data_IF_444571646291
#
_entry.id   IF_444571646291
#
_cell.length_a   1.000
_cell.length_b   1.000
_cell.length_c   1.000
_cell.angle_alpha   90.00
_cell.angle_beta   90.00
_cell.angle_gamma   90.00
#
_symmetry.space_group_name_H-M   'P 1'
#
loop_
_entity.id
_entity.type
_entity.pdbx_description
1 polymer ?
#
# COMPACT_ATOMS: atom_id res chain seq x y z
N UNK A 1 -11.92 7.28 -5.42
CA UNK A 1 -10.88 8.52 -4.62
C UNK A 1 -11.64 9.77 -4.81
N UNK A 2 -13.09 10.59 -4.72
CA UNK A 2 -13.38 11.26 -5.06
C UNK A 2 -13.38 12.75 -3.47
N UNK A 3 -13.94 11.97 -2.45
CA UNK A 3 -13.91 12.32 -1.19
C UNK A 3 -12.60 13.01 -1.07
N UNK A 4 -11.45 12.14 -0.91
CA UNK A 4 -10.64 12.86 -0.89
C UNK A 4 -9.83 13.81 -1.09
N UNK A 5 -10.14 13.52 -2.62
CA UNK A 5 -9.30 14.85 -4.08
C UNK A 5 -10.53 16.26 -3.33
N UNK A 6 -11.63 15.71 -2.87
CA UNK A 6 -12.12 17.09 -3.14
C UNK A 6 -12.15 17.65 -1.12
N UNK A 7 -11.74 16.67 -0.12
CA UNK A 7 -11.37 17.09 1.11
C UNK A 7 -9.87 17.70 1.13
N UNK A 8 -9.11 17.95 -0.33
CA UNK A 8 -7.84 18.28 -0.44
C UNK A 8 -6.75 17.70 -0.19
N UNK A 9 -6.46 16.46 -0.22
CA UNK A 9 -5.83 15.45 0.21
C UNK A 9 -4.61 15.28 -0.92
N UNK A 10 -3.78 15.18 -0.88
CA UNK A 10 -2.78 15.13 -2.14
C UNK A 10 -1.93 13.74 -2.22
N UNK A 11 -1.91 12.67 -1.39
CA UNK A 11 -1.67 11.60 -1.63
C UNK A 11 -2.53 10.77 -0.67
N UNK A 12 -2.59 9.54 -0.85
CA UNK A 12 -2.82 8.63 0.22
C UNK A 12 -1.79 7.49 0.16
N UNK A 13 -1.29 6.71 1.14
CA UNK A 13 -0.14 5.68 1.83
C UNK A 13 -1.41 4.83 2.82
N UNK A 14 -0.97 3.25 1.93
CA UNK A 14 -1.54 2.09 2.40
C UNK A 14 -0.51 1.05 2.99
N UNK A 15 -0.75 0.61 3.80
CA UNK A 15 0.32 -0.80 4.39
C UNK A 15 -0.74 -1.82 4.11
N UNK A 16 0.28 -2.77 3.33
CA UNK A 16 -0.18 -4.17 3.82
C UNK A 16 1.18 -5.27 3.76
N UNK A 17 1.10 -6.20 3.46
CA UNK A 17 1.98 -7.39 3.73
C UNK A 17 1.92 -8.27 2.33
N UNK A 18 2.73 -8.06 1.50
CA UNK A 18 3.36 -8.90 0.24
C UNK A 18 2.51 -10.39 0.33
N UNK A 19 2.12 -11.54 1.14
CA UNK A 19 1.53 -12.04 1.41
C UNK A 19 -0.09 -11.91 0.53
N UNK A 20 -0.52 -10.90 0.78
CA UNK A 20 -1.47 -10.54 0.20
C UNK A 20 -1.39 -10.26 -1.02
N UNK A 21 -1.02 -11.04 -2.17
CA UNK A 21 -0.73 -11.12 -3.90
C UNK A 21 -1.60 -10.38 -4.55
N UNK A 22 -2.45 -10.75 -4.36
CA UNK A 22 -4.04 -10.36 -4.60
C UNK A 22 -4.13 -9.03 -4.41
N UNK A 23 -4.49 -8.71 -3.18
CA UNK A 23 -4.50 -7.22 -3.02
C UNK A 23 -3.35 -6.55 -3.70
N UNK A 24 -1.84 -6.55 -3.60
CA UNK A 24 -0.93 -5.90 -4.47
C UNK A 24 -1.19 -6.07 -5.85
N UNK A 25 -1.76 -6.96 -6.47
CA UNK A 25 -2.25 -6.76 -7.75
C UNK A 25 -3.01 -5.88 -7.86
N UNK A 26 -4.18 -5.95 -6.91
CA UNK A 26 -5.05 -4.80 -6.84
C UNK A 26 -4.72 -3.55 -7.33
N UNK A 27 -3.57 -3.00 -6.17
CA UNK A 27 -3.29 -1.53 -5.72
C UNK A 27 -2.55 -1.44 -7.29
N UNK A 28 -1.47 -2.05 -7.34
CA UNK A 28 -0.57 -2.21 -8.82
C UNK A 28 -1.75 -1.23 -10.35
N UNK A 29 -2.71 -2.73 -10.54
CA UNK A 29 -3.86 -1.72 -11.37
C UNK A 29 -4.33 -0.83 -11.25
N UNK A 30 -4.43 -0.64 -9.99
CA UNK A 30 -5.86 0.78 -9.55
C UNK A 30 -4.24 2.46 -9.75
N UNK A 31 -2.96 2.16 -9.97
CA UNK A 31 -2.29 2.67 -9.91
C UNK A 31 -1.78 3.43 -8.93
N UNK A 32 -1.55 2.50 -7.80
CA UNK A 32 -0.93 2.56 -6.68
C UNK A 32 1.01 2.27 -6.68
N UNK A 33 1.54 2.89 -6.11
CA UNK A 33 3.30 2.56 -6.43
C UNK A 33 4.03 2.15 -5.38
N UNK A 34 4.18 1.16 -5.01
CA UNK A 34 5.32 0.55 -3.89
C UNK A 34 6.57 1.45 -3.65
N UNK A 35 6.40 2.23 -2.77
CA UNK A 35 7.38 2.90 -1.77
C UNK A 35 8.45 1.86 -0.98
N UNK A 36 7.65 1.48 -0.23
CA UNK A 36 8.76 0.53 0.65
C UNK A 36 8.20 -1.11 0.58
N UNK A 37 9.53 -1.82 0.97
CA UNK A 37 8.86 -3.36 0.78
C UNK A 37 10.34 -3.38 1.76
N UNK A 38 9.89 -4.13 2.81
CA UNK A 38 11.11 -4.38 4.18
C UNK A 38 10.68 -6.09 4.60
N UNK A 39 11.62 -6.64 4.99
CA UNK A 39 11.45 -7.89 5.75
C UNK A 39 11.29 -7.43 7.03
N UNK A 40 10.14 -7.83 7.84
CA UNK A 40 9.88 -7.73 9.23
C UNK A 40 9.54 -9.03 10.19
N UNK A 41 9.98 -9.01 11.25
CA UNK A 41 9.70 -10.25 11.68
C UNK A 41 8.55 -9.63 12.87
N UNK A 42 7.58 -9.86 12.65
CA UNK A 42 5.97 -9.72 13.41
C UNK A 42 5.34 -10.99 13.66
N UNK A 43 4.69 -10.77 14.71
CA UNK A 43 3.98 -12.12 15.41
C UNK A 43 4.68 -13.08 15.64
N UNK A 44 6.35 -13.32 15.34
CA UNK A 44 6.93 -14.65 15.83
C UNK A 44 7.26 -15.07 14.15
N UNK A 45 6.62 -14.75 13.24
CA UNK A 45 7.03 -15.20 11.84
C UNK A 45 7.34 -13.89 10.71
N UNK A 46 8.26 -14.72 10.33
CA UNK A 46 9.14 -13.47 8.62
C UNK A 46 7.66 -13.04 7.76
N UNK A 47 7.81 -12.06 8.03
CA UNK A 47 6.74 -11.13 6.98
C UNK A 47 7.72 -10.14 5.90
N UNK A 48 6.41 -9.73 5.08
CA UNK A 48 7.43 -8.45 4.19
C UNK A 48 6.50 -7.54 4.25
N UNK A 49 6.38 -6.53 4.88
CA UNK A 49 5.75 -5.08 5.00
C UNK A 49 5.74 -4.34 3.79
N UNK A 50 4.78 -4.00 3.00
CA UNK A 50 4.63 -2.91 1.81
C UNK A 50 4.17 -1.89 2.10
N UNK A 51 4.60 -0.82 2.04
CA UNK A 51 3.75 0.63 1.78
C UNK A 51 3.57 0.75 0.39
N UNK A 52 2.55 1.46 -0.11
CA UNK A 52 1.97 1.53 -1.20
C UNK A 52 1.25 3.19 -1.34
N UNK A 53 1.38 4.07 -2.41
CA UNK A 53 1.15 5.05 -2.42
C UNK A 53 0.04 5.64 -3.58
N UNK A 54 -0.35 6.39 -3.59
CA UNK A 54 -1.53 6.80 -4.67
C UNK A 54 -1.35 8.17 -4.77
N UNK A 55 -1.17 9.46 -5.46
CA UNK A 55 -1.07 10.35 -5.67
C UNK A 55 -2.36 10.70 -5.93
N UNK A 56 -3.29 11.71 -5.64
CA UNK A 56 -4.63 12.19 -5.55
C UNK A 56 -4.49 13.37 -6.44
#
# INVERSE_FOLDING_TARGET
MAYAREAGYRDMVLWTHESHQAACALYAAAGWTLERSEPVRSFGIDLVEQSWRIVL
#
